data_IF_771575242017
#
_entry.id   IF_771575242017
#
_cell.length_a   1.000
_cell.length_b   1.000
_cell.length_c   1.000
_cell.angle_alpha   90.00
_cell.angle_beta   90.00
_cell.angle_gamma   90.00
#
_symmetry.space_group_name_H-M   'P 1'
#
loop_
_entity.id
_entity.type
_entity.pdbx_description
1 polymer ?
#
# COMPACT_ATOMS: atom_id res chain seq x y z
N UNK A 1 33.32 -33.52 -11.05
CA UNK A 1 33.52 -32.15 -10.39
C UNK A 1 32.57 -30.91 -11.16
N UNK A 2 31.10 -31.10 -11.16
CA UNK A 2 30.76 -29.81 -12.02
C UNK A 2 29.85 -29.32 -10.89
N UNK A 3 29.74 -29.34 -9.62
CA UNK A 3 28.83 -28.78 -8.61
C UNK A 3 29.96 -27.64 -8.05
N UNK A 4 30.25 -27.06 -8.24
CA UNK A 4 31.29 -26.02 -7.16
C UNK A 4 31.34 -24.96 -8.22
N UNK A 5 30.76 -25.08 -9.85
CA UNK A 5 30.61 -23.58 -10.63
C UNK A 5 29.21 -23.01 -10.23
N UNK A 6 28.30 -24.02 -10.23
CA UNK A 6 26.59 -23.31 -10.53
C UNK A 6 26.53 -23.04 -8.69
N UNK A 7 26.82 -22.99 -7.52
CA UNK A 7 26.87 -22.54 -6.24
C UNK A 7 27.72 -20.83 -6.69
N UNK A 8 28.90 -20.87 -7.27
CA UNK A 8 29.66 -19.82 -7.26
C UNK A 8 28.90 -18.53 -8.77
N UNK A 9 27.84 -19.11 -9.34
CA UNK A 9 27.00 -18.16 -10.47
C UNK A 9 25.93 -17.24 -9.36
N UNK A 10 25.47 -18.56 -8.58
CA UNK A 10 23.88 -17.92 -7.66
C UNK A 10 24.55 -16.81 -7.36
N UNK A 11 25.73 -16.99 -5.97
CA UNK A 11 26.21 -16.09 -4.76
C UNK A 11 26.46 -14.84 -5.92
N UNK A 12 27.55 -14.89 -7.24
CA UNK A 12 27.79 -13.62 -7.87
C UNK A 12 26.50 -13.01 -8.55
N UNK A 13 25.65 -13.99 -8.92
CA UNK A 13 24.40 -13.21 -9.28
C UNK A 13 23.51 -12.31 -8.14
N UNK A 14 23.27 -12.88 -7.23
CA UNK A 14 22.57 -12.48 -5.83
C UNK A 14 23.45 -10.96 -5.21
N UNK A 15 24.75 -10.83 -4.89
CA UNK A 15 25.73 -10.07 -4.77
C UNK A 15 25.64 -8.74 -5.63
N UNK A 16 26.03 -8.95 -7.14
CA UNK A 16 25.48 -8.07 -8.22
C UNK A 16 24.10 -7.43 -8.08
N UNK A 17 23.09 -8.19 -8.15
CA UNK A 17 21.68 -7.37 -7.99
C UNK A 17 21.25 -6.71 -6.35
N UNK A 18 22.58 -6.93 -5.56
CA UNK A 18 22.28 -6.39 -4.22
C UNK A 18 23.08 -5.08 -3.93
N UNK A 19 24.17 -5.14 -5.04
CA UNK A 19 24.89 -3.56 -5.51
C UNK A 19 24.32 -3.03 -6.54
N UNK A 20 23.34 -3.45 -6.96
CA UNK A 20 22.46 -2.30 -7.87
C UNK A 20 21.61 -1.55 -7.29
N UNK A 21 20.96 -2.62 -6.24
CA UNK A 21 19.60 -1.74 -5.74
C UNK A 21 19.79 -0.98 -4.32
N UNK A 22 21.63 -1.18 -3.96
CA UNK A 22 21.47 0.12 -3.04
C UNK A 22 22.54 1.25 -3.78
N UNK A 23 22.37 1.00 -5.34
CA UNK A 23 23.29 2.17 -5.81
C UNK A 23 21.99 2.92 -6.77
N UNK A 24 20.74 2.55 -6.48
CA UNK A 24 19.17 3.07 -7.51
C UNK A 24 19.38 4.56 -6.87
N UNK A 25 19.16 5.55 -7.67
CA UNK A 25 18.61 6.86 -7.53
C UNK A 25 17.55 6.78 -6.41
N UNK A 26 18.07 8.09 -4.91
CA UNK A 26 16.83 8.02 -4.32
C UNK A 26 16.15 9.46 -3.80
N UNK A 27 15.21 9.62 -4.23
CA UNK A 27 14.25 8.50 -5.14
C UNK A 27 13.60 7.91 -6.50
N UNK A 28 13.53 7.20 -6.07
CA UNK A 28 13.35 5.93 -8.35
C UNK A 28 12.28 7.40 -8.43
N UNK A 29 11.09 7.55 -7.66
CA UNK A 29 10.51 8.25 -8.81
C UNK A 29 9.95 9.97 -7.98
N UNK A 30 9.77 10.50 -8.94
CA UNK A 30 9.61 12.34 -8.59
C UNK A 30 7.72 12.74 -9.07
N UNK A 31 6.94 13.14 -8.49
CA UNK A 31 6.18 14.00 -8.91
C UNK A 31 6.46 14.96 -8.19
N UNK A 32 6.45 16.31 -9.44
CA UNK A 32 6.84 17.55 -9.33
C UNK A 32 5.83 18.24 -8.99
N UNK A 33 6.07 19.31 -7.70
CA UNK A 33 5.23 20.66 -7.22
C UNK A 33 4.14 20.93 -8.26
N UNK A 34 4.42 21.18 -9.83
CA UNK A 34 3.63 21.88 -10.85
C UNK A 34 2.88 20.91 -11.37
N UNK A 35 2.92 19.61 -10.92
CA UNK A 35 1.98 18.02 -11.13
C UNK A 35 0.88 18.18 -10.64
N UNK A 36 0.76 19.05 -9.21
CA UNK A 36 0.03 18.69 -8.38
C UNK A 36 -0.96 20.14 -7.81
N UNK A 37 -1.92 19.76 -7.45
CA UNK A 37 -2.78 21.18 -7.24
C UNK A 37 -2.53 21.58 -5.86
N UNK A 38 -2.24 22.93 -5.71
CA UNK A 38 -1.89 23.59 -4.68
C UNK A 38 -1.97 23.12 -3.01
N UNK A 39 -3.22 22.63 -2.92
CA UNK A 39 -3.67 21.39 -1.70
C UNK A 39 -3.89 20.20 -2.59
N UNK A 40 -2.76 19.10 -1.98
CA UNK A 40 -2.44 17.79 -3.09
C UNK A 40 -3.22 16.83 -2.08
N UNK A 41 -4.08 16.10 -2.70
CA UNK A 41 -4.18 14.78 -1.61
C UNK A 41 -3.94 13.40 -2.20
N UNK A 42 -3.78 12.70 -1.96
CA UNK A 42 -3.37 11.19 -2.36
C UNK A 42 -3.96 10.53 -1.60
N UNK A 43 -4.71 8.79 -2.40
CA UNK A 43 -5.31 8.02 -2.13
C UNK A 43 -4.55 6.97 -1.36
N UNK A 44 -5.02 6.62 -0.41
CA UNK A 44 -4.50 4.71 0.23
C UNK A 44 -5.48 3.82 0.24
N UNK A 45 -5.64 2.83 -0.53
CA UNK A 45 -6.40 1.74 -0.37
C UNK A 45 -5.48 0.48 -1.26
N UNK A 46 -6.35 -0.74 -0.90
CA UNK A 46 -5.91 -2.39 -1.10
C UNK A 46 -7.07 -3.06 -1.75
N UNK A 47 -6.62 -4.41 -1.81
CA UNK A 47 -7.71 -5.73 -1.82
C UNK A 47 -8.56 -5.26 -3.11
N UNK A 48 -8.08 -4.42 -3.84
CA UNK A 48 -9.13 -4.22 -5.07
C UNK A 48 -9.60 -5.79 -5.90
N UNK A 49 -8.65 -6.72 -5.83
CA UNK A 49 -8.80 -8.12 -6.23
C UNK A 49 -9.57 -7.69 -7.59
N UNK A 50 -8.74 -7.47 -8.75
CA UNK A 50 -9.46 -6.86 -10.41
C UNK A 50 -9.40 -8.21 -10.88
N UNK A 51 -10.28 -8.90 -11.37
CA UNK A 51 -11.07 -10.45 -11.98
C UNK A 51 -11.92 -10.19 -12.79
N UNK A 52 -12.17 -11.03 -13.33
CA UNK A 52 -13.78 -11.42 -13.82
C UNK A 52 -14.98 -10.76 -13.64
N UNK A 53 -15.63 -10.17 -14.13
CA UNK A 53 -16.77 -9.25 -12.91
C UNK A 53 -17.68 -9.96 -13.19
N UNK A 54 -18.08 -11.25 -13.62
CA UNK A 54 -18.75 -12.51 -13.30
C UNK A 54 -18.55 -12.90 -12.15
N UNK A 55 -17.32 -12.50 -11.55
CA UNK A 55 -16.66 -13.88 -9.73
C UNK A 55 -16.94 -13.01 -9.25
N UNK A 56 -18.51 -12.75 -8.43
CA UNK A 56 -18.95 -12.18 -7.55
C UNK A 56 -18.39 -12.69 -5.76
N UNK A 57 -18.10 -13.98 -6.24
CA UNK A 57 -17.35 -14.83 -4.62
C UNK A 57 -16.48 -14.17 -4.28
N UNK A 58 -15.09 -13.77 -4.87
CA UNK A 58 -14.10 -13.01 -4.24
C UNK A 58 -13.78 -11.88 -4.05
N UNK A 59 -15.13 -11.12 -5.04
CA UNK A 59 -15.26 -9.43 -5.15
C UNK A 59 -16.59 -9.26 -5.48
N UNK A 60 -16.52 -7.87 -4.89
CA UNK A 60 -17.75 -6.63 -5.61
C UNK A 60 -17.71 -6.28 -6.84
N UNK A 61 -17.68 -6.08 -7.97
CA UNK A 61 -17.25 -6.07 -9.21
C UNK A 61 -17.87 -4.34 -9.51
N UNK A 62 -19.44 -4.53 -8.73
CA UNK A 62 -19.68 -2.88 -8.76
C UNK A 62 -19.53 -2.14 -8.19
N UNK A 63 -19.24 -2.17 -6.75
CA UNK A 63 -18.75 -1.48 -5.66
C UNK A 63 -17.32 -1.40 -5.91
N UNK A 64 -16.31 -2.37 -6.33
CA UNK A 64 -14.85 -1.69 -6.82
C UNK A 64 -14.85 -0.50 -8.14
N UNK A 65 -16.23 -0.76 -9.19
CA UNK A 65 -15.89 0.13 -10.12
C UNK A 65 -16.63 1.89 -9.61
N UNK A 66 -17.17 1.65 -9.21
CA UNK A 66 -17.98 2.61 -8.34
C UNK A 66 -16.93 3.59 -7.22
N UNK A 67 -16.06 2.61 -6.29
CA UNK A 67 -14.70 2.94 -5.83
C UNK A 67 -13.80 4.26 -7.03
N UNK A 68 -13.75 3.05 -7.77
CA UNK A 68 -12.79 3.46 -9.14
C UNK A 68 -12.93 5.22 -9.54
N UNK A 69 -14.59 4.92 -9.71
CA UNK A 69 -15.03 6.11 -10.63
C UNK A 69 -14.52 7.28 -9.67
N UNK A 70 -15.20 7.21 -8.04
CA UNK A 70 -15.67 7.98 -7.46
C UNK A 70 -13.58 8.65 -7.21
N UNK A 71 -12.26 7.60 -7.13
CA UNK A 71 -11.85 7.97 -6.62
C UNK A 71 -10.83 8.81 -8.13
N UNK A 72 -11.36 8.50 -9.48
CA UNK A 72 -10.92 9.66 -10.52
C UNK A 72 -11.74 10.98 -10.26
N UNK A 73 -12.71 11.26 -9.79
CA UNK A 73 -13.29 12.52 -9.72
C UNK A 73 -12.90 13.14 -8.93
N UNK A 74 -11.95 12.53 -7.26
CA UNK A 74 -11.26 13.07 -6.55
C UNK A 74 -10.15 14.08 -6.83
N UNK A 75 -9.60 13.38 -8.07
CA UNK A 75 -8.22 13.49 -9.22
C UNK A 75 -6.97 13.90 -7.78
N UNK A 76 -6.72 12.98 -7.05
CA UNK A 76 -5.93 12.90 -6.11
C UNK A 76 -4.61 13.33 -7.12
N UNK A 77 -3.62 13.54 -6.60
CA UNK A 77 -2.01 13.54 -6.92
C UNK A 77 -1.19 12.36 -7.32
N UNK A 78 -1.67 11.16 -6.11
CA UNK A 78 -1.25 9.93 -6.27
C UNK A 78 -2.30 9.24 -5.66
N UNK A 79 -2.38 7.82 -6.25
CA UNK A 79 -2.82 6.59 -5.45
C UNK A 79 -1.91 5.90 -5.24
N UNK A 80 -1.84 5.21 -4.04
CA UNK A 80 -1.08 4.19 -3.32
C UNK A 80 -1.68 2.72 -2.72
N UNK A 81 -1.21 2.10 -3.64
CA UNK A 81 -2.23 0.78 -3.69
C UNK A 81 -1.44 0.14 -2.74
N UNK A 82 -1.99 -0.56 -2.05
CA UNK A 82 -1.98 -1.58 -0.62
C UNK A 82 -1.68 -3.14 -1.09
N UNK A 83 -1.21 -3.59 -2.37
CA UNK A 83 -1.55 -4.58 -2.72
C UNK A 83 -2.55 -5.09 -3.11
N UNK A 84 -2.58 -6.84 -3.73
CA UNK A 84 -3.76 -7.28 -4.41
C UNK A 84 -5.22 -6.86 -5.13
N UNK A 85 -4.14 -6.09 -6.29
CA UNK A 85 -4.49 -5.69 -7.39
C UNK A 85 -5.32 -6.48 -7.73
N UNK A 86 -4.55 -7.58 -8.68
CA UNK A 86 -5.65 -8.98 -9.16
C UNK A 86 -5.90 -9.77 -8.38
N UNK A 87 -6.95 -10.70 -8.61
CA UNK A 87 -7.19 -11.69 -7.38
C UNK A 87 -6.16 -12.53 -7.80
N UNK A 88 -5.13 -12.86 -9.06
CA UNK A 88 -4.98 -14.26 -9.46
C UNK A 88 -3.41 -13.71 -10.35
N UNK A 89 -2.14 -13.29 -9.73
CA UNK A 89 -1.19 -12.75 -10.27
C UNK A 89 -0.23 -13.45 -11.56
N UNK A 90 -0.66 -14.48 -11.22
CA UNK A 90 -0.31 -15.16 -13.18
C UNK A 90 -1.62 -15.45 -14.29
N UNK A 91 -2.49 -14.89 -13.72
CA UNK A 91 -3.46 -14.46 -14.84
C UNK A 91 -3.59 -13.09 -15.42
N UNK A 92 -3.13 -13.55 -16.53
CA UNK A 92 -2.76 -12.13 -17.77
C UNK A 92 -4.65 -11.61 -17.50
N UNK A 93 -5.62 -12.00 -17.69
CA UNK A 93 -6.75 -11.52 -17.19
C UNK A 93 -7.48 -10.77 -16.03
N UNK A 94 -6.37 -10.63 -15.46
CA UNK A 94 -6.75 -10.08 -14.35
C UNK A 94 -6.38 -8.90 -14.72
N UNK A 95 -5.47 -8.75 -14.76
CA UNK A 95 -4.68 -7.28 -14.99
C UNK A 95 -5.39 -6.44 -16.33
N UNK A 96 -5.66 -7.53 -17.55
CA UNK A 96 -6.66 -6.68 -18.42
C UNK A 96 -7.78 -6.26 -17.88
N UNK A 97 -8.37 -6.62 -16.79
CA UNK A 97 -9.57 -6.27 -16.05
C UNK A 97 -9.02 -4.79 -15.09
N UNK A 98 -7.99 -4.73 -14.71
CA UNK A 98 -7.65 -3.88 -13.72
C UNK A 98 -7.17 -2.77 -14.87
N UNK A 99 -6.81 -2.77 -15.91
CA UNK A 99 -6.39 -2.20 -16.98
C UNK A 99 -8.27 -1.17 -17.82
N UNK A 100 -8.51 -2.15 -18.00
CA UNK A 100 -9.73 -1.87 -18.71
C UNK A 100 -11.10 -1.01 -17.56
N UNK A 101 -10.91 -1.24 -16.24
CA UNK A 101 -12.09 -0.70 -14.82
C UNK A 101 -11.18 0.71 -14.58
N UNK A 102 -9.90 0.78 -14.64
CA UNK A 102 -9.27 2.25 -14.13
C UNK A 102 -8.58 3.11 -15.18
N UNK A 103 -9.31 2.48 -16.13
CA UNK A 103 -9.35 3.52 -17.77
C UNK A 103 -9.61 5.35 -17.05
N UNK A 104 -10.66 5.40 -16.38
CA UNK A 104 -10.83 6.60 -15.61
C UNK A 104 -9.38 7.44 -14.62
N UNK A 105 -8.71 6.57 -14.13
CA UNK A 105 -7.06 6.51 -13.38
C UNK A 105 -6.25 7.26 -14.29
N UNK A 106 -6.38 6.95 -15.78
CA UNK A 106 -5.71 7.26 -16.83
C UNK A 106 -5.94 8.16 -17.48
N UNK A 107 -7.33 8.50 -17.23
CA UNK A 107 -7.51 9.70 -18.82
C UNK A 107 -7.59 10.59 -17.41
N UNK A 108 -7.44 10.80 -16.41
CA UNK A 108 -7.31 11.87 -15.34
C UNK A 108 -5.67 12.22 -15.02
N UNK A 109 -5.00 11.53 -15.57
CA UNK A 109 -3.50 11.22 -15.47
C UNK A 109 -2.45 10.80 -13.51
N UNK A 110 -3.52 10.57 -13.54
CA UNK A 110 -3.04 9.78 -11.77
C UNK A 110 -1.76 8.95 -11.63
N UNK A 111 -1.35 9.36 -11.07
CA UNK A 111 0.16 8.29 -10.59
C UNK A 111 -0.07 7.67 -9.29
N UNK A 112 0.30 6.46 -9.76
CA UNK A 112 0.42 5.10 -9.17
C UNK A 112 1.23 4.54 -8.76
N UNK A 113 1.63 4.55 -7.52
CA UNK A 113 2.50 3.86 -6.53
C UNK A 113 1.93 2.55 -5.94
N UNK A 114 1.87 1.10 -6.78
CA UNK A 114 1.51 0.08 -5.96
C UNK A 114 2.42 -0.59 -4.99
N UNK A 115 2.06 -1.21 -4.69
CA UNK A 115 2.85 -1.83 -3.37
C UNK A 115 2.30 -3.58 -4.01
N UNK A 116 3.54 -4.65 -3.77
CA UNK A 116 3.04 -6.02 -3.98
C UNK A 116 2.06 -6.95 -2.89
N UNK A 117 1.07 -7.43 -2.72
CA UNK A 117 0.26 -7.98 -1.79
C UNK A 117 0.78 -10.04 -2.49
N UNK A 118 -0.12 -10.73 -1.37
CA UNK A 118 -0.12 -12.05 -1.91
C UNK A 118 -1.06 -12.61 -2.83
N UNK A 119 -1.93 -12.06 -3.33
CA UNK A 119 -2.11 -12.24 -4.44
C UNK A 119 -1.22 -12.28 -5.39
N UNK A 120 -0.55 -10.90 -5.49
CA UNK A 120 -0.04 -10.56 -6.78
C UNK A 120 1.09 -11.62 -6.86
N UNK A 121 1.19 -13.02 -5.88
CA UNK A 121 2.09 -14.08 -6.06
C UNK A 121 1.14 -15.48 -6.53
N UNK A 122 0.12 -15.34 -6.46
CA UNK A 122 -1.10 -16.40 -6.45
C UNK A 122 -1.10 -16.78 -7.91
N UNK A 123 -0.98 -18.60 -8.12
CA UNK A 123 -0.75 -19.29 -8.94
C UNK A 123 0.69 -19.22 -9.58
N UNK A 124 1.87 -19.41 -10.69
CA UNK A 124 3.13 -19.95 -11.02
C UNK A 124 3.75 -18.18 -10.66
N UNK A 125 4.76 -18.36 -9.75
CA UNK A 125 5.14 -16.79 -9.07
C UNK A 125 5.97 -16.17 -9.67
N UNK A 126 6.87 -16.88 -11.27
CA UNK A 126 7.50 -16.47 -12.36
C UNK A 126 6.77 -15.54 -12.96
N UNK A 127 5.70 -16.14 -13.31
CA UNK A 127 4.78 -15.72 -14.47
C UNK A 127 4.18 -14.53 -14.23
N UNK A 128 3.49 -14.53 -12.70
CA UNK A 128 2.65 -13.71 -11.70
C UNK A 128 3.48 -11.97 -11.45
N UNK A 129 5.30 -12.35 -11.55
CA UNK A 129 6.07 -11.10 -11.47
C UNK A 129 6.12 -10.72 -13.16
N UNK A 130 6.54 -11.22 -14.05
CA UNK A 130 6.10 -11.01 -15.28
C UNK A 130 4.56 -10.20 -15.33
N UNK A 131 3.68 -10.62 -15.22
CA UNK A 131 2.37 -9.89 -15.38
C UNK A 131 2.40 -8.50 -14.88
N UNK A 132 2.72 -8.74 -13.64
CA UNK A 132 3.03 -7.50 -12.58
C UNK A 132 3.77 -6.63 -13.24
N UNK A 133 5.41 -6.75 -14.04
CA UNK A 133 6.24 -5.95 -14.45
C UNK A 133 5.49 -5.39 -15.95
N UNK A 134 4.62 -6.29 -16.62
CA UNK A 134 4.00 -5.79 -17.69
C UNK A 134 2.72 -5.05 -17.67
N UNK A 135 1.75 -4.83 -16.59
CA UNK A 135 0.87 -3.75 -16.22
C UNK A 135 1.78 -2.75 -15.35
N UNK A 136 3.02 -2.87 -14.89
CA UNK A 136 3.55 -1.68 -14.25
C UNK A 136 4.91 -1.72 -14.62
N UNK A 137 5.45 -0.96 -15.89
CA UNK A 137 6.76 -1.19 -16.59
C UNK A 137 7.78 -0.68 -16.02
N UNK A 138 7.19 0.85 -15.37
CA UNK A 138 7.98 1.26 -14.64
C UNK A 138 8.65 0.90 -13.07
N UNK A 139 7.80 -0.41 -13.11
CA UNK A 139 8.40 -0.93 -11.83
C UNK A 139 9.46 -2.27 -12.27
N UNK A 140 9.67 -1.80 -13.49
CA UNK A 140 10.51 -4.00 -13.72
C UNK A 140 12.12 -3.65 -12.93
N UNK A 141 11.80 -5.01 -12.73
CA UNK A 141 13.00 -5.87 -12.09
C UNK A 141 12.94 -5.26 -10.43
N UNK A 142 11.96 -4.63 -9.95
CA UNK A 142 11.55 -3.62 -8.65
C UNK A 142 10.82 -4.76 -7.99
N UNK A 143 11.10 -4.72 -6.69
CA UNK A 143 9.67 -5.40 -5.87
C UNK A 143 9.27 -4.54 -4.67
N UNK A 144 10.09 -3.75 -4.36
CA UNK A 144 10.42 -2.18 -3.42
C UNK A 144 10.38 -0.95 -4.01
N UNK A 145 10.32 0.08 -3.57
CA UNK A 145 11.12 1.29 -4.19
C UNK A 145 10.35 2.75 -3.89
N UNK A 146 10.67 4.06 -4.07
CA UNK A 146 10.72 5.07 -3.68
C UNK A 146 10.13 6.22 -4.43
N UNK A 147 9.18 7.32 -4.05
CA UNK A 147 9.20 7.92 -4.73
C UNK A 147 8.83 9.80 -3.94
N UNK A 148 9.28 10.85 -4.11
CA UNK A 148 8.83 12.31 -3.68
C UNK A 148 7.96 12.45 -4.67
N UNK A 149 7.09 13.50 -3.39
CA UNK A 149 5.65 13.74 -4.14
C UNK A 149 5.67 15.28 -3.70
N UNK A 150 5.86 15.90 -4.84
CA UNK A 150 6.63 17.39 -4.69
C UNK A 150 7.92 17.40 -3.65
N UNK A 151 7.89 19.01 -2.31
CA UNK A 151 9.18 18.81 -1.67
C UNK A 151 8.46 17.95 -0.22
N UNK A 152 7.31 18.12 0.29
CA UNK A 152 6.92 17.47 1.15
C UNK A 152 6.68 16.20 1.97
N UNK A 153 6.45 15.48 1.07
CA UNK A 153 6.10 13.92 0.88
C UNK A 153 6.96 12.53 0.26
N UNK A 154 7.04 12.29 1.21
CA UNK A 154 8.10 10.72 0.38
C UNK A 154 7.60 9.24 0.94
N UNK A 155 7.19 8.36 -0.39
CA UNK A 155 6.94 7.49 -0.20
C UNK A 155 7.81 6.31 -0.66
N UNK A 156 7.38 5.31 0.20
CA UNK A 156 8.08 4.28 0.36
C UNK A 156 7.53 2.64 0.26
N UNK A 157 7.48 1.99 -1.16
CA UNK A 157 6.35 1.52 -1.44
C UNK A 157 7.61 -0.68 -1.37
N UNK A 158 6.93 -1.00 0.15
CA UNK A 158 7.55 -2.44 0.36
C UNK A 158 6.88 -3.49 0.32
N UNK A 159 7.84 -4.37 -0.40
CA UNK A 159 6.70 -5.55 -0.44
C UNK A 159 7.55 -6.65 0.46
N UNK A 160 6.13 -6.68 1.66
CA UNK A 160 5.64 -8.15 2.85
C UNK A 160 5.84 -9.18 2.58
N UNK A 161 6.00 -10.17 1.00
CA UNK A 161 6.38 -10.92 0.90
C UNK A 161 7.65 -11.67 0.81
N UNK A 162 8.85 -10.42 1.24
CA UNK A 162 10.22 -10.55 1.44
C UNK A 162 10.37 -10.35 2.41
N UNK A 163 11.67 -10.64 3.22
CA UNK A 163 12.37 -10.32 4.04
C UNK A 163 12.38 -8.75 4.64
N UNK A 164 11.64 -8.43 5.86
CA UNK A 164 12.00 -7.17 6.05
C UNK A 164 12.98 -7.13 7.66
N UNK A 165 12.92 -8.38 7.99
CA UNK A 165 13.79 -8.90 9.31
C UNK A 165 15.08 -7.85 9.46
N UNK A 166 15.57 -7.20 10.29
CA UNK A 166 16.94 -6.66 10.55
C UNK A 166 18.57 -7.49 9.95
N UNK A 167 19.21 -6.74 9.25
CA UNK A 167 20.05 -7.18 7.87
C UNK A 167 20.02 -8.03 7.01
N UNK A 168 18.15 -7.77 6.26
CA UNK A 168 17.76 -7.94 4.84
C UNK A 168 18.39 -6.65 4.19
N UNK A 169 17.99 -7.36 2.65
CA UNK A 169 18.31 -6.06 2.05
C UNK A 169 16.91 -5.11 1.51
N UNK A 170 16.14 -5.47 2.35
CA UNK A 170 15.14 -4.63 2.12
C UNK A 170 15.17 -3.55 3.45
N UNK A 171 15.26 -4.48 4.72
CA UNK A 171 15.50 -3.65 5.65
C UNK A 171 16.44 -2.68 5.76
N UNK A 172 17.95 -3.00 4.87
CA UNK A 172 19.20 -1.95 4.84
C UNK A 172 18.42 -0.84 3.83
N UNK A 173 18.16 -1.00 3.22
CA UNK A 173 16.96 0.43 2.37
C UNK A 173 16.65 1.02 3.13
N UNK A 174 15.46 0.25 3.28
CA UNK A 174 14.18 1.28 4.20
C UNK A 174 15.28 2.06 5.27
N UNK A 175 16.37 1.75 5.92
CA UNK A 175 17.16 2.54 7.03
C UNK A 175 17.87 3.79 6.10
N UNK A 176 18.14 3.25 5.42
CA UNK A 176 19.26 4.19 3.57
C UNK A 176 18.02 5.44 3.32
N UNK A 177 16.71 4.87 3.26
CA UNK A 177 15.80 5.82 2.97
C UNK A 177 15.35 6.59 3.68
N UNK A 178 15.23 6.41 4.97
CA UNK A 178 15.01 7.04 6.19
C UNK A 178 15.97 8.05 7.14
N UNK A 179 17.13 7.31 6.67
CA UNK A 179 18.17 8.45 7.13
C UNK A 179 18.96 9.39 6.35
N UNK A 180 18.35 9.10 4.57
CA UNK A 180 18.55 9.95 3.49
C UNK A 180 17.60 10.70 3.47
N UNK A 181 16.78 11.07 4.55
CA UNK A 181 15.69 11.72 3.83
C UNK A 181 15.67 13.11 4.06
N UNK A 182 15.54 13.83 3.05
CA UNK A 182 15.45 15.57 2.66
C UNK A 182 14.87 15.96 3.89
N UNK A 183 15.76 17.40 4.45
CA UNK A 183 15.20 18.13 5.33
C UNK A 183 13.87 18.76 5.05
N UNK A 184 13.25 18.77 4.12
CA UNK A 184 12.03 19.14 3.26
C UNK A 184 10.86 18.18 3.54
N UNK A 185 11.37 17.07 3.87
CA UNK A 185 9.91 15.94 4.06
C UNK A 185 9.41 16.20 5.01
N UNK A 186 8.09 16.45 5.27
CA UNK A 186 7.38 16.42 6.61
C UNK A 186 7.12 15.14 7.10
N UNK A 187 6.36 14.28 5.46
CA UNK A 187 5.54 12.99 5.96
C UNK A 187 6.39 11.75 5.09
N UNK A 188 6.52 10.51 5.67
CA UNK A 188 6.44 9.69 5.12
C UNK A 188 5.58 8.58 4.94
N UNK A 189 5.03 8.15 3.76
CA UNK A 189 3.79 7.11 3.57
C UNK A 189 4.19 6.12 2.93
N UNK A 190 3.98 4.91 3.96
CA UNK A 190 4.77 3.83 3.64
C UNK A 190 3.53 2.48 3.38
N UNK A 191 3.85 1.87 1.89
CA UNK A 191 2.73 1.20 1.72
C UNK A 191 3.14 0.21 1.23
N UNK A 192 2.58 -1.25 1.87
CA UNK A 192 2.78 -2.50 2.39
C UNK A 192 1.87 -3.42 2.43
N UNK A 193 1.13 -4.46 1.89
CA UNK A 193 0.73 -5.49 1.92
C UNK A 193 -0.11 -5.54 3.36
N UNK A 194 1.19 -6.46 4.03
CA UNK A 194 0.93 -7.22 4.88
C UNK A 194 0.92 -6.23 6.26
N UNK A 195 0.16 -6.26 7.39
CA UNK A 195 -0.03 -5.14 8.39
C UNK A 195 0.81 -5.31 9.50
N UNK A 196 2.10 -3.93 9.50
CA UNK A 196 2.82 -4.09 11.19
C UNK A 196 1.82 -3.91 12.40
N UNK A 197 0.92 -3.31 12.04
CA UNK A 197 -0.11 -3.11 13.57
C UNK A 197 -1.28 -3.59 12.96
N UNK A 198 -2.10 -4.50 13.53
CA UNK A 198 -3.81 -4.53 13.22
C UNK A 198 -4.90 -4.77 14.46
N UNK A 199 -5.59 -5.21 14.57
CA UNK A 199 -6.48 -5.85 15.45
C UNK A 199 -5.93 -7.55 15.76
N UNK A 200 -6.13 -7.62 16.52
CA UNK A 200 -5.48 -9.58 17.47
C UNK A 200 -7.01 -10.37 16.61
N UNK A 201 -6.42 -11.17 16.18
CA UNK A 201 -7.41 -11.71 15.44
C UNK A 201 -7.40 -13.45 16.31
N UNK A 202 -8.29 -13.96 17.35
CA UNK A 202 -8.19 -14.83 17.71
C UNK A 202 -9.30 -16.01 17.68
N UNK A 203 -10.77 -15.82 16.96
CA UNK A 203 -11.73 -16.38 16.68
C UNK A 203 -11.36 -16.92 15.11
N UNK A 204 -11.11 -16.27 14.60
CA UNK A 204 -11.10 -16.16 12.66
C UNK A 204 -9.95 -17.38 12.51
N UNK A 205 -10.42 -18.26 11.48
CA UNK A 205 -9.58 -19.53 10.99
C UNK A 205 -8.26 -19.09 10.12
N UNK A 206 -8.24 -17.58 9.20
CA UNK A 206 -7.19 -16.84 8.97
C UNK A 206 -6.31 -16.55 9.80
N UNK A 207 -5.58 -16.65 9.86
CA UNK A 207 -4.55 -15.61 10.97
C UNK A 207 -3.99 -14.33 10.43
N UNK A 208 -4.79 -13.69 10.49
CA UNK A 208 -4.62 -11.80 9.58
C UNK A 208 -3.27 -11.05 10.47
N UNK A 209 -2.89 -12.01 11.80
CA UNK A 209 -2.30 -11.14 12.87
C UNK A 209 -0.93 -11.14 11.88
N UNK A 210 -0.13 -9.91 12.88
CA UNK A 210 0.69 -9.18 12.37
C UNK A 210 1.79 -10.32 12.21
N UNK A 211 2.98 -10.77 11.66
CA UNK A 211 4.03 -11.99 11.82
C UNK A 211 5.16 -10.58 11.85
N UNK A 212 6.02 -11.74 12.49
CA UNK A 212 7.40 -11.27 12.90
C UNK A 212 8.33 -10.12 12.02
N UNK A 213 8.04 -10.19 10.14
CA UNK A 213 8.51 -9.49 9.57
C UNK A 213 8.06 -8.16 9.80
N UNK A 214 6.79 -8.08 10.14
CA UNK A 214 6.28 -7.02 9.72
C UNK A 214 6.17 -5.94 11.20
N UNK A 215 6.31 -6.71 11.91
CA UNK A 215 6.41 -6.50 13.88
C UNK A 215 7.95 -6.09 13.74
N UNK A 216 8.61 -6.41 13.08
CA UNK A 216 10.06 -6.06 13.24
C UNK A 216 10.50 -4.72 12.22
N UNK A 217 9.54 -3.97 11.32
CA UNK A 217 9.82 -3.00 10.84
C UNK A 217 8.69 -2.15 11.46
N UNK A 218 7.77 -2.30 12.33
CA UNK A 218 6.61 -1.29 13.16
C UNK A 218 8.25 -1.10 14.39
N UNK A 219 8.88 -2.21 15.21
CA UNK A 219 10.07 -1.34 15.87
C UNK A 219 11.23 -1.03 15.72
N UNK A 220 11.55 -0.90 14.16
CA UNK A 220 12.23 -0.19 13.53
C UNK A 220 11.82 1.30 13.59
N UNK A 221 10.26 1.55 12.91
CA UNK A 221 9.53 2.75 12.74
C UNK A 221 9.44 3.28 14.27
N UNK A 222 9.06 2.45 14.86
CA UNK A 222 8.67 3.37 16.38
C UNK A 222 10.68 3.50 17.38
N UNK A 223 11.24 3.31 16.50
CA UNK A 223 13.14 3.87 17.07
C UNK A 223 13.26 5.21 16.13
N UNK A 224 12.78 5.13 14.78
CA UNK A 224 13.14 5.75 14.28
C UNK A 224 12.33 7.19 13.85
N UNK A 225 11.16 7.08 14.60
CA UNK A 225 10.38 8.24 14.56
C UNK A 225 10.74 9.09 15.83
N UNK A 226 11.56 8.85 16.80
CA UNK A 226 12.43 9.45 18.00
C UNK A 226 12.89 10.52 17.36
N UNK A 227 13.93 10.00 16.26
CA UNK A 227 14.74 10.96 15.87
C UNK A 227 14.34 11.78 14.33
N UNK A 228 13.87 11.16 14.19
CA UNK A 228 13.54 11.59 12.43
C UNK A 228 12.54 13.27 12.70
N UNK A 229 12.77 13.67 11.52
CA UNK A 229 12.23 15.11 11.67
C UNK A 229 10.70 15.27 10.84
N UNK A 230 11.20 13.81 10.32
CA UNK A 230 9.44 13.26 9.78
C UNK A 230 8.79 13.05 10.61
N UNK A 231 6.83 12.95 9.78
CA UNK A 231 5.93 11.91 10.14
C UNK A 231 5.97 11.02 9.83
N UNK A 232 5.76 9.66 10.21
CA UNK A 232 5.35 8.48 9.50
C UNK A 232 3.63 7.77 10.03
N UNK A 233 3.13 7.41 8.52
CA UNK A 233 1.98 6.31 8.04
C UNK A 233 1.98 5.48 7.25
N UNK A 234 1.75 4.40 7.98
CA UNK A 234 1.58 3.10 6.98
C UNK A 234 0.13 2.72 6.84
N UNK A 235 0.36 2.47 5.48
CA UNK A 235 -0.82 2.19 5.03
C UNK A 235 -0.69 1.00 4.04
N UNK A 236 -1.23 -0.56 5.02
CA UNK A 236 -1.65 -1.63 4.55
C UNK A 236 -2.87 -2.14 4.37
N UNK A 237 -2.87 -3.23 3.80
CA UNK A 237 -3.98 -4.21 2.75
C UNK A 237 -4.49 -5.51 4.10
N UNK A 238 -4.53 -6.23 3.04
CA UNK A 238 -4.80 -7.90 3.07
C UNK A 238 -6.27 -8.19 4.55
N UNK A 239 -6.17 -7.97 5.10
CA UNK A 239 -7.47 -7.20 6.03
C UNK A 239 -8.57 -6.78 5.02
N UNK A 240 -9.33 -7.30 4.61
CA UNK A 240 -10.70 -6.53 3.57
C UNK A 240 -11.59 -5.50 5.17
N UNK A 241 -10.86 -4.41 5.35
CA UNK A 241 -11.62 -3.85 7.01
C UNK A 241 -10.70 -2.74 6.98
N UNK A 242 -11.40 -2.05 7.75
CA UNK A 242 -10.79 -0.61 8.17
C UNK A 242 -9.94 -1.06 9.62
N UNK A 243 -8.99 -0.41 9.59
CA UNK A 243 -8.22 -0.06 11.09
C UNK A 243 -7.34 0.89 11.26
N UNK A 244 -7.40 1.59 12.15
CA UNK A 244 -6.69 3.08 12.28
C UNK A 244 -5.94 2.62 13.69
N UNK A 245 -4.64 2.79 14.30
CA UNK A 245 -3.81 2.49 15.17
C UNK A 245 -2.73 3.36 15.10
N UNK A 246 -2.28 4.25 16.43
CA UNK A 246 -0.97 4.89 16.88
C UNK A 246 -0.12 3.77 17.70
N UNK A 247 1.17 4.08 17.23
CA UNK A 247 1.99 3.10 18.03
C UNK A 247 3.14 4.27 18.10
N UNK A 248 3.69 4.69 19.12
CA UNK A 248 5.19 5.42 19.06
C UNK A 248 5.14 6.45 18.34
N UNK A 249 4.07 7.42 17.89
CA UNK A 249 4.18 8.76 16.74
C UNK A 249 3.97 8.21 15.63
N UNK A 250 4.06 6.83 14.99
CA UNK A 250 3.49 6.13 13.75
C UNK A 250 1.99 6.07 13.67
N UNK A 251 1.31 6.12 12.66
CA UNK A 251 0.12 6.02 12.92
C UNK A 251 0.22 5.10 11.37
N UNK A 252 -1.07 3.78 12.05
CA UNK A 252 -0.89 2.77 11.06
C UNK A 252 -2.31 2.52 10.31
N UNK A 253 -2.47 2.59 9.11
CA UNK A 253 -3.75 1.92 8.75
C UNK A 253 -3.74 0.69 7.92
N UNK A 254 -4.79 -0.19 8.39
CA UNK A 254 -5.66 -1.18 7.65
C UNK A 254 -6.42 -0.69 7.02
N UNK A 255 -6.17 -0.50 5.58
CA UNK A 255 -7.28 -0.02 4.25
C UNK A 255 -7.23 -1.35 3.47
N UNK A 256 -8.30 -2.00 3.33
CA UNK A 256 -8.31 -3.61 2.66
C UNK A 256 -9.59 -3.71 1.97
N UNK A 257 -10.63 -2.15 2.02
CA UNK A 257 -11.40 -2.12 1.33
C UNK A 257 -11.74 -1.96 -0.29
N UNK A 258 -10.83 -1.92 -1.08
CA UNK A 258 -10.73 -1.72 -2.51
C UNK A 258 -11.76 -2.19 -3.50
N UNK A 259 -12.78 -4.06 -2.97
CA UNK A 259 -13.03 -4.59 -3.82
C UNK A 259 -13.38 -5.89 -3.65
N UNK A 260 -12.63 -6.48 -2.65
CA UNK A 260 -12.66 -7.58 -2.11
C UNK A 260 -13.98 -8.06 -1.12
N UNK A 261 -14.26 -9.20 -1.02
CA UNK A 261 -15.52 -9.29 -0.07
C UNK A 261 -15.11 -9.07 1.36
N UNK A 262 -15.36 -7.88 2.42
CA UNK A 262 -15.17 -7.67 3.20
C UNK A 262 -15.51 -8.80 4.34
N UNK A 263 -14.36 -9.37 5.31
CA UNK A 263 -15.22 -9.94 6.47
C UNK A 263 -14.89 -9.60 7.73
N UNK A 264 -15.23 -10.58 8.74
CA UNK A 264 -15.24 -10.12 9.83
C UNK A 264 -14.15 -9.90 10.66
N UNK A 265 -13.91 -8.91 11.18
CA UNK A 265 -12.66 -8.55 12.14
C UNK A 265 -12.96 -8.67 13.70
N UNK A 266 -12.36 -9.55 14.33
CA UNK A 266 -12.28 -8.71 16.16
C UNK A 266 -11.69 -7.71 16.02
N UNK A 267 -12.46 -6.70 17.02
CA UNK A 267 -11.69 -5.61 17.60
C UNK A 267 -11.39 -5.31 18.61
N UNK A 268 -10.15 -4.24 18.66
CA UNK A 268 -9.38 -4.16 20.33
C UNK A 268 -10.64 -2.71 20.39
N UNK A 269 -11.14 -2.14 21.64
CA UNK A 269 -11.50 -1.33 22.45
C UNK A 269 -10.20 -0.08 22.10
N UNK A 270 -10.05 1.09 21.67
CA UNK A 270 -11.27 1.67 21.47
C UNK A 270 -11.59 1.56 19.71
N UNK A 271 -11.86 0.52 19.30
CA UNK A 271 -12.17 0.51 17.61
C UNK A 271 -13.35 1.59 16.96
N UNK A 272 -12.79 2.11 15.74
CA UNK A 272 -14.03 2.71 15.28
C UNK A 272 -15.10 2.07 14.97
N UNK A 273 -14.39 0.73 14.53
CA UNK A 273 -15.74 -0.02 13.40
C UNK A 273 -15.72 -1.35 14.01
N UNK A 274 -16.65 -1.18 15.72
CA UNK A 274 -16.98 -2.51 16.58
C UNK A 274 -18.06 -3.31 16.02
N UNK A 275 -19.03 -2.68 14.48
CA UNK A 275 -19.71 -3.66 14.31
C UNK A 275 -19.33 -4.69 13.00
N UNK A 276 -19.42 -5.99 13.70
CA UNK A 276 -18.86 -7.01 12.94
C UNK A 276 -19.81 -7.29 11.51
N UNK A 277 -20.82 -5.99 11.48
CA UNK A 277 -21.64 -6.82 10.45
C UNK A 277 -21.58 -5.98 9.49
N UNK A 278 -20.55 -5.68 9.42
CA UNK A 278 -20.15 -4.00 8.52
C UNK A 278 -19.11 -4.03 7.42
N UNK A 279 -19.77 -4.11 5.57
CA UNK A 279 -19.39 -4.26 4.56
C UNK A 279 -18.69 -3.20 4.46
N UNK A 280 -17.06 -2.97 4.66
CA UNK A 280 -16.50 -2.05 4.60
C UNK A 280 -15.53 -1.67 3.13
N UNK A 281 -16.33 -1.52 2.38
CA UNK A 281 -15.96 -1.43 0.93
C UNK A 281 -15.61 0.31 1.05
N UNK A 282 -13.92 0.72 1.04
CA UNK A 282 -13.88 2.43 1.52
C UNK A 282 -12.38 2.57 0.48
N UNK A 283 -12.27 3.91 0.57
CA UNK A 283 -10.58 4.26 0.28
C UNK A 283 -10.42 5.29 1.80
N UNK A 284 -9.09 5.69 1.86
CA UNK A 284 -8.12 6.68 2.69
C UNK A 284 -7.71 7.70 1.69
N UNK A 285 -8.27 9.11 1.94
CA UNK A 285 -7.88 10.30 1.54
C UNK A 285 -6.98 10.69 2.26
N UNK A 286 -5.74 11.36 1.95
CA UNK A 286 -4.96 12.01 2.85
C UNK A 286 -4.45 13.95 1.70
N UNK A 287 -5.17 14.32 2.90
CA UNK A 287 -4.72 15.50 2.08
C UNK A 287 -3.42 16.54 3.08
N UNK A 288 -2.94 17.04 1.88
CA UNK A 288 -1.35 17.79 2.82
C UNK A 288 -1.92 19.30 2.86
N UNK A 289 -1.92 19.57 3.96
CA UNK A 289 -1.81 20.92 4.55
C UNK A 289 -0.62 21.65 4.59
N UNK A 290 -1.13 23.30 5.09
CA UNK A 290 0.06 23.71 5.59
C UNK A 290 0.72 23.46 6.61
N UNK A 291 0.59 22.68 7.97
CA UNK A 291 0.42 22.48 9.09
C UNK A 291 0.39 20.91 9.54
N UNK A 292 -0.09 20.44 9.05
CA UNK A 292 -0.68 18.71 9.07
C UNK A 292 -1.07 17.91 7.71
N UNK A 293 -0.47 16.47 8.04
CA UNK A 293 -2.02 15.69 6.87
C UNK A 293 -2.76 14.90 7.23
N UNK A 294 -3.75 15.65 6.55
CA UNK A 294 -5.13 15.51 7.39
C UNK A 294 -5.32 13.91 6.79
N UNK A 295 -6.39 12.81 6.85
CA UNK A 295 -6.48 11.91 6.81
C UNK A 295 -8.45 12.07 6.85
N UNK A 296 -8.94 10.96 6.13
CA UNK A 296 -10.35 10.86 5.58
C UNK A 296 -10.89 9.57 4.98
N UNK A 297 -11.63 8.75 6.06
CA UNK A 297 -11.96 7.49 5.43
C UNK A 297 -12.97 7.79 4.92
N UNK A 298 -13.40 7.59 3.40
CA UNK A 298 -14.22 7.45 2.47
C UNK A 298 -15.01 5.81 2.61
N UNK A 299 -16.31 5.43 3.00
CA UNK A 299 -16.78 4.33 2.87
C UNK A 299 -18.05 3.94 1.78
N UNK A 300 -18.08 3.60 1.20
CA UNK A 300 -19.70 2.81 0.18
C UNK A 300 -20.91 2.42 1.56
N UNK A 301 -21.58 3.82 1.93
CA UNK A 301 -22.63 4.00 2.47
C UNK A 301 -23.59 2.38 2.72
N UNK A 302 -24.12 2.00 1.53
CA UNK A 302 -24.46 0.36 1.48
C UNK A 302 -24.34 -0.15 0.12
N UNK A 303 -23.58 -1.29 0.65
CA UNK A 303 -23.04 -1.98 -1.08
C UNK A 303 -23.92 -2.54 -1.92
N UNK A 304 -25.59 -2.82 -0.92
CA UNK A 304 -26.77 -3.67 -2.14
C UNK A 304 -27.43 -1.95 -2.28
N UNK A 305 -27.74 -1.30 -2.33
CA UNK A 305 -28.25 0.40 -2.84
C UNK A 305 -27.87 0.36 -4.00
N UNK A 306 -29.14 0.57 -4.98
CA UNK A 306 -29.22 0.75 -6.28
C UNK A 306 -28.43 1.75 -6.88
N UNK A 307 -28.06 2.49 -5.75
CA UNK A 307 -27.22 3.98 -5.65
C UNK A 307 -26.34 3.70 -5.04
N UNK A 308 -24.95 3.74 -5.12
CA UNK A 308 -24.21 3.92 -3.95
C UNK A 308 -23.70 5.47 -4.19
N UNK A 309 -23.33 5.24 -2.68
CA UNK A 309 -23.30 6.50 -2.00
C UNK A 309 -21.59 6.20 -1.27
N UNK A 310 -20.92 7.15 -0.48
CA UNK A 310 -19.93 7.94 0.27
C UNK A 310 -20.33 8.22 1.40
N UNK A 311 -20.23 7.62 2.75
CA UNK A 311 -19.96 8.01 4.03
C UNK A 311 -18.64 8.75 4.59
N UNK A 312 -18.38 9.57 4.95
CA UNK A 312 -17.40 9.95 5.83
C UNK A 312 -17.11 9.54 7.12
N UNK A 313 -16.61 8.54 7.62
CA UNK A 313 -16.66 8.15 8.92
C UNK A 313 -15.43 7.61 9.69
N UNK A 314 -14.70 8.09 9.38
CA UNK A 314 -13.08 8.40 10.17
C UNK A 314 -12.57 9.78 9.60
N UNK A 315 -11.56 10.36 10.21
CA UNK A 315 -11.06 11.53 10.16
C UNK A 315 -9.84 12.07 11.17
N UNK A 316 -8.86 12.26 10.72
CA UNK A 316 -7.31 12.22 11.84
C UNK A 316 -6.55 13.22 11.40
N UNK A 317 -5.88 13.96 11.88
CA UNK A 317 -4.56 14.64 11.48
C UNK A 317 -3.08 14.23 12.26
N UNK A 318 -2.59 14.52 11.21
CA UNK A 318 -0.89 13.97 11.88
C UNK A 318 -0.49 15.58 11.71
N UNK A 319 -0.07 16.20 12.52
CA UNK A 319 0.74 17.45 12.57
C UNK A 319 2.12 17.04 12.19
N UNK A 320 2.84 17.72 11.44
CA UNK A 320 4.06 18.30 11.00
C UNK A 320 4.82 18.59 12.56
N UNK A 321 5.99 17.97 12.40
CA UNK A 321 6.96 18.20 13.50
C UNK A 321 7.55 19.74 13.68
N UNK A 322 7.12 20.05 15.00
CA UNK A 322 8.18 21.85 15.04
C UNK A 322 9.52 21.40 14.69
N UNK A 323 10.18 21.91 14.05
CA UNK A 323 11.54 22.34 13.08
C UNK A 323 12.67 22.98 14.33
#
# INVERSE_FOLDING_TARGET
MPRVFLLIALVTASLAQQSDLLSEPSPTFRVNEGEMAVQPSFIAYGDQRFTDPANKTATDPRVRKYLVDRIAAEKPAALILNGDVPLAGDLKNDYSVFQSETKPWRDAGLHLFPALGNHEFHGEPHQALENWWTCFPEMRNRRWYSAQLGSRVYVLALDSNTSILPGSDQARWIEKQITGLPASIDFVLITMHHPPVADIQTHIEVDHNPRPNEIALRDYLSRAAKTSHARFLVSAGHIHNYERNVVDDVVYLVSGGGGAKPYYAERTAPDLYQSVLFPNFHYVKLTLMKDRLHGAMYRVADPEADNLSLDQKDTFDIPVKPH
#
